data_IF_788577294044
#
_entry.id   IF_788577294044
#
_cell.length_a   1.000
_cell.length_b   1.000
_cell.length_c   1.000
_cell.angle_alpha   90.00
_cell.angle_beta   90.00
_cell.angle_gamma   90.00
#
_symmetry.space_group_name_H-M   'P 1'
#
loop_
_entity.id
_entity.type
_entity.pdbx_description
1 polymer ?
#
# COMPACT_ATOMS: atom_id res chain seq x y z
N UNK A 1 -24.74 15.09 1.71
CA UNK A 1 -24.39 14.89 3.04
C UNK A 1 -22.82 14.18 2.53
N UNK A 2 -21.26 14.43 2.76
CA UNK A 2 -20.26 14.29 2.30
C UNK A 2 -20.05 12.84 2.38
N UNK A 3 -18.96 12.31 1.91
CA UNK A 3 -18.76 10.58 1.92
C UNK A 3 -17.97 10.81 3.30
N UNK A 4 -17.19 11.32 4.09
CA UNK A 4 -17.06 11.19 5.14
C UNK A 4 -17.82 11.30 6.11
N UNK A 5 -18.86 11.96 5.87
CA UNK A 5 -20.11 11.78 6.96
C UNK A 5 -20.65 10.12 7.01
N UNK A 6 -21.01 9.91 5.90
CA UNK A 6 -21.32 8.42 5.66
C UNK A 6 -20.41 7.39 6.09
N UNK A 7 -19.03 7.37 5.96
CA UNK A 7 -18.07 6.66 7.07
C UNK A 7 -17.94 6.71 8.17
N UNK A 8 -18.16 7.73 8.62
CA UNK A 8 -18.58 8.01 10.40
C UNK A 8 -19.91 7.67 10.92
N UNK A 9 -20.84 7.53 9.94
CA UNK A 9 -22.00 6.73 10.29
C UNK A 9 -21.55 5.71 10.23
N UNK A 10 -21.12 4.61 9.48
CA UNK A 10 -20.88 3.56 9.37
C UNK A 10 -19.57 3.08 10.97
N UNK A 11 -18.86 3.82 10.90
CA UNK A 11 -17.95 3.55 12.65
C UNK A 11 -18.94 3.62 13.57
N UNK A 12 -19.84 4.35 13.71
CA UNK A 12 -21.13 4.42 14.44
C UNK A 12 -21.49 3.01 14.89
N UNK A 13 -21.68 2.57 14.06
CA UNK A 13 -22.92 1.32 14.09
C UNK A 13 -22.08 0.30 13.99
N UNK A 14 -20.48 0.17 13.78
CA UNK A 14 -19.66 -1.02 14.61
C UNK A 14 -19.75 -0.74 15.97
N UNK A 15 -19.15 0.78 16.46
CA UNK A 15 -18.97 0.88 17.40
C UNK A 15 -19.98 0.26 18.59
N UNK A 16 -21.33 0.37 17.97
CA UNK A 16 -22.13 0.02 18.66
C UNK A 16 -22.32 -1.65 18.55
N UNK A 17 -21.75 -1.93 17.07
CA UNK A 17 -22.73 -3.40 16.67
C UNK A 17 -21.51 -4.48 17.63
N UNK A 18 -20.19 -4.01 18.28
CA UNK A 18 -19.03 -4.76 19.03
C UNK A 18 -18.92 -5.74 17.82
N UNK A 19 -18.38 -4.90 16.43
CA UNK A 19 -17.79 -6.11 15.40
C UNK A 19 -16.30 -6.37 15.05
N UNK A 20 -15.23 -6.56 14.53
CA UNK A 20 -14.36 -6.71 14.25
C UNK A 20 -13.81 -5.77 13.12
N UNK A 21 -12.84 -4.90 13.46
CA UNK A 21 -11.95 -3.98 12.12
C UNK A 21 -11.00 -4.42 11.23
N UNK A 22 -11.30 -4.40 10.61
CA UNK A 22 -9.81 -4.61 9.38
C UNK A 22 -10.03 -3.58 8.83
N UNK A 23 -8.73 -2.26 8.74
CA UNK A 23 -8.42 -1.14 8.24
C UNK A 23 -6.98 -1.67 7.37
N UNK A 24 -7.57 -1.43 5.94
CA UNK A 24 -6.39 -1.89 4.91
C UNK A 24 -6.35 -0.79 4.28
N UNK A 25 -4.57 -0.44 4.18
CA UNK A 25 -4.94 1.41 3.75
C UNK A 25 -3.45 1.08 2.58
N UNK A 26 -3.17 2.15 1.65
CA UNK A 26 -2.03 2.68 0.86
C UNK A 26 -1.23 3.64 2.09
N UNK A 27 -0.17 3.87 1.78
CA UNK A 27 0.98 4.19 2.55
C UNK A 27 0.99 5.77 2.10
N UNK A 28 2.30 6.03 0.41
CA UNK A 28 1.83 7.27 0.02
C UNK A 28 0.58 8.18 -0.60
N UNK A 29 0.51 9.07 -0.35
CA UNK A 29 -0.82 9.53 -1.44
C UNK A 29 -1.86 9.26 -0.46
N UNK A 30 -2.18 8.63 0.50
CA UNK A 30 -3.11 8.32 1.38
C UNK A 30 -2.82 7.92 2.89
N UNK A 31 -2.01 8.02 3.78
CA UNK A 31 -1.44 7.73 5.01
C UNK A 31 -0.41 9.19 5.07
N UNK A 32 -0.01 9.43 3.74
CA UNK A 32 0.98 11.03 4.17
C UNK A 32 0.68 11.44 3.03
N UNK A 33 1.21 12.26 3.13
CA UNK A 33 0.86 13.33 1.24
C UNK A 33 1.51 13.00 0.38
N UNK A 34 1.85 13.16 -0.82
CA UNK A 34 2.44 12.76 -1.86
C UNK A 34 4.02 13.97 -1.57
N UNK A 35 4.68 13.56 -1.80
CA UNK A 35 6.41 14.52 -1.39
C UNK A 35 7.01 14.32 -3.04
N UNK A 36 7.96 15.38 -2.63
CA UNK A 36 9.19 15.08 -4.26
C UNK A 36 10.11 13.85 -3.69
N UNK A 37 10.78 13.76 -2.40
CA UNK A 37 11.26 12.80 -2.59
C UNK A 37 10.75 12.08 -1.78
N UNK A 38 10.56 10.50 -2.56
CA UNK A 38 9.74 9.73 -1.36
C UNK A 38 10.50 9.23 0.16
N UNK A 39 11.71 9.70 0.19
CA UNK A 39 12.00 9.58 1.81
C UNK A 39 11.36 11.13 2.77
N UNK A 40 11.15 11.97 2.44
CA UNK A 40 10.42 12.80 3.27
C UNK A 40 9.11 12.31 3.68
N UNK A 41 8.51 11.40 2.74
CA UNK A 41 7.37 11.03 3.72
C UNK A 41 7.08 10.38 4.32
N UNK A 42 6.66 11.32 5.40
CA UNK A 42 7.21 10.71 6.84
C UNK A 42 5.77 10.89 7.64
N UNK A 43 5.38 9.58 8.12
CA UNK A 43 3.64 9.21 8.60
C UNK A 43 3.86 10.17 10.03
N UNK A 44 3.13 10.96 10.27
CA UNK A 44 2.59 12.04 10.74
C UNK A 44 2.33 11.35 12.48
N UNK A 45 2.78 12.00 13.67
CA UNK A 45 2.93 11.51 14.79
C UNK A 45 1.35 10.86 15.49
N UNK A 46 0.68 11.54 15.00
CA UNK A 46 -1.19 11.85 15.45
C UNK A 46 -1.72 9.99 14.36
N UNK A 47 -1.51 10.14 13.34
CA UNK A 47 -1.74 9.28 12.32
C UNK A 47 -1.47 7.73 12.78
N UNK A 48 0.29 7.79 13.17
CA UNK A 48 0.62 6.82 13.98
C UNK A 48 0.40 6.33 15.56
N UNK A 49 0.04 7.03 16.17
CA UNK A 49 -0.82 6.83 17.63
C UNK A 49 -1.89 6.03 16.86
N UNK A 50 -3.00 6.77 16.09
CA UNK A 50 -4.57 6.10 15.91
C UNK A 50 -4.24 4.85 15.41
N UNK A 51 -3.56 4.38 14.54
CA UNK A 51 -2.70 3.65 14.03
C UNK A 51 -2.81 2.14 14.79
N UNK A 52 -1.57 2.35 15.58
CA UNK A 52 -1.34 2.20 17.28
C UNK A 52 -3.04 1.50 18.07
N UNK A 53 -3.69 2.84 18.47
CA UNK A 53 -4.87 2.29 19.12
C UNK A 53 -5.31 1.40 18.69
N UNK A 54 -5.81 1.68 17.04
CA UNK A 54 -6.77 0.78 16.49
C UNK A 54 -5.71 -0.75 16.54
N UNK A 55 -5.01 -1.13 16.03
CA UNK A 55 -3.94 -2.50 15.75
C UNK A 55 -3.45 -3.15 17.09
N UNK A 56 -3.73 -2.47 18.53
CA UNK A 56 -3.56 -2.64 19.75
C UNK A 56 -4.97 -3.24 20.48
N UNK A 57 -6.48 -2.99 19.74
CA UNK A 57 -7.28 -3.21 20.62
C UNK A 57 -7.79 -4.97 19.66
N UNK A 58 -8.56 -5.47 20.62
CA UNK A 58 -8.46 -6.84 20.35
C UNK A 58 -9.65 -7.14 19.28
N UNK A 59 -10.48 -5.98 18.74
CA UNK A 59 -11.19 -5.78 17.83
C UNK A 59 -10.86 -5.12 16.36
N UNK A 60 -9.58 -4.79 16.50
CA UNK A 60 -9.12 -4.13 15.35
C UNK A 60 -7.85 -4.99 14.64
N UNK A 61 -7.30 -4.93 13.83
CA UNK A 61 -6.03 -5.01 12.84
C UNK A 61 -5.88 -3.90 11.59
N UNK A 62 -5.19 -3.63 11.53
CA UNK A 62 -4.43 -2.81 10.43
C UNK A 62 -3.54 -3.55 9.79
N UNK A 63 -3.36 -3.40 8.48
CA UNK A 63 -2.75 -3.60 7.16
C UNK A 63 -2.50 -2.57 6.75
N UNK A 64 -0.80 -1.98 6.27
CA UNK A 64 -0.47 -1.15 5.17
C UNK A 64 0.27 -1.68 3.86
N UNK A 65 -0.75 -1.46 2.74
CA UNK A 65 -0.36 -2.25 1.32
C UNK A 65 0.56 -1.08 0.49
N UNK A 66 2.26 -0.93 0.55
CA UNK A 66 2.01 0.13 -0.37
C UNK A 66 3.13 -0.64 -1.58
N UNK A 67 4.07 -0.05 -2.66
CA UNK A 67 4.79 -0.10 -3.16
C UNK A 67 6.18 -0.06 -2.82
N UNK A 68 6.60 0.44 -1.67
CA UNK A 68 7.55 0.43 -0.98
C UNK A 68 7.83 -0.95 -1.13
N UNK A 69 9.31 -0.61 -0.51
CA UNK A 69 10.18 -2.51 -0.18
C UNK A 69 9.47 -2.48 1.12
N UNK A 70 9.15 -3.84 2.04
CA UNK A 70 8.54 -4.13 2.96
C UNK A 70 9.55 -3.96 4.12
N UNK A 71 10.50 -3.41 4.10
CA UNK A 71 11.72 -2.97 5.33
C UNK A 71 11.63 -1.52 5.33
N UNK A 72 11.12 -1.01 4.32
CA UNK A 72 11.29 0.80 4.51
C UNK A 72 10.00 1.01 4.88
N UNK A 73 9.06 0.37 4.55
CA UNK A 73 7.80 0.22 4.78
C UNK A 73 7.56 0.17 6.59
N UNK A 74 7.97 -0.93 6.84
CA UNK A 74 8.35 -1.45 8.76
C UNK A 74 9.06 -0.12 9.24
N UNK A 75 10.17 0.62 8.37
CA UNK A 75 10.84 1.22 9.38
C UNK A 75 10.11 2.51 9.64
N UNK A 76 9.39 3.54 8.48
CA UNK A 76 8.52 4.64 8.32
C UNK A 76 6.94 4.48 9.07
N UNK A 77 6.61 3.10 9.65
CA UNK A 77 5.56 3.13 10.34
C UNK A 77 6.32 2.87 12.01
N UNK A 78 6.71 1.88 11.93
CA UNK A 78 7.72 1.21 13.16
C UNK A 78 6.46 1.03 14.28
N UNK A 79 5.29 0.36 13.82
CA UNK A 79 3.88 -0.16 15.05
C UNK A 79 4.61 -1.69 14.54
N UNK A 80 4.65 -2.71 15.50
CA UNK A 80 4.98 -4.34 15.49
C UNK A 80 3.50 -4.75 14.94
N UNK A 81 2.54 -4.26 15.64
CA UNK A 81 1.04 -4.50 15.43
C UNK A 81 0.57 -4.77 14.29
N UNK A 82 1.22 -4.16 13.51
CA UNK A 82 0.61 -4.02 12.01
C UNK A 82 1.04 -4.71 11.04
N UNK A 83 0.10 -5.77 10.17
CA UNK A 83 0.72 -5.74 8.91
C UNK A 83 0.84 -5.29 7.57
N UNK A 84 2.41 -5.41 7.30
CA UNK A 84 2.68 -4.55 6.63
C UNK A 84 2.98 -5.43 4.76
N UNK A 85 2.31 -5.23 4.06
CA UNK A 85 2.83 -5.91 2.61
C UNK A 85 3.41 -4.71 1.83
N UNK A 86 4.97 -5.32 1.54
CA UNK A 86 5.57 -4.51 0.21
C UNK A 86 5.66 -5.11 -0.40
N UNK A 87 6.35 -4.01 -2.34
CA UNK A 87 6.10 -4.37 -3.80
C UNK A 87 4.68 -4.35 -3.73
N UNK A 88 3.86 -3.81 -3.90
CA UNK A 88 2.15 -4.05 -3.86
C UNK A 88 1.66 -5.82 -3.62
N UNK A 89 2.35 -6.07 -2.32
CA UNK A 89 1.72 -7.27 -1.95
C UNK A 89 2.76 -8.33 -1.96
N UNK A 90 3.74 -8.32 -2.93
CA UNK A 90 4.46 -9.27 -3.06
C UNK A 90 5.28 -10.30 -2.10
N UNK A 91 5.04 -9.27 -1.02
CA UNK A 91 5.90 -9.09 0.61
C UNK A 91 4.83 -9.28 1.91
N UNK A 92 4.87 -10.25 2.64
CA UNK A 92 3.73 -9.58 3.59
C UNK A 92 4.54 -10.10 4.97
N UNK A 93 4.26 -9.20 6.18
CA UNK A 93 4.62 -9.93 7.24
C UNK A 93 3.89 -8.82 8.79
N UNK A 94 3.67 -9.96 9.15
CA UNK A 94 3.30 -9.09 10.70
C UNK A 94 2.50 -10.03 11.66
N UNK A 95 1.63 -9.41 12.60
CA UNK A 95 1.42 -10.69 13.68
C UNK A 95 0.69 -11.66 13.26
N UNK A 96 1.24 -12.77 12.97
CA UNK A 96 0.84 -14.09 12.84
C UNK A 96 0.68 -14.39 10.92
N UNK A 97 1.22 -13.34 10.44
CA UNK A 97 1.48 -13.81 8.76
C UNK A 97 2.58 -13.23 8.68
N UNK A 98 3.25 -14.15 7.43
CA UNK A 98 4.03 -14.50 6.98
C UNK A 98 4.21 -15.05 5.33
N UNK A 99 4.23 -13.94 4.41
CA UNK A 99 3.81 -14.30 2.82
C UNK A 99 4.93 -13.43 2.05
N UNK A 100 5.22 -14.49 1.23
CA UNK A 100 6.69 -14.12 -0.41
C UNK A 100 5.33 -14.56 -1.40
N UNK A 101 5.61 -14.12 -2.37
CA UNK A 101 4.63 -14.62 -3.52
C UNK A 101 5.47 -15.77 -4.49
N UNK A 102 5.40 -16.83 -4.02
CA UNK A 102 6.24 -18.33 -4.61
C UNK A 102 6.98 -18.16 -5.96
N UNK A 103 6.11 -17.20 -7.11
CA UNK A 103 6.39 -17.23 -8.34
C UNK A 103 7.56 -16.04 -8.39
N UNK A 104 6.99 -14.66 -7.77
CA UNK A 104 8.16 -13.88 -7.72
C UNK A 104 9.25 -13.79 -7.56
N UNK A 105 9.21 -14.85 -6.15
CA UNK A 105 10.59 -15.22 -5.35
C UNK A 105 11.35 -15.91 -6.72
N UNK A 106 10.86 -16.92 -7.39
CA UNK A 106 11.25 -16.97 -8.12
C UNK A 106 12.12 -16.30 -9.52
N UNK A 107 11.62 -15.63 -9.48
CA UNK A 107 12.16 -14.66 -10.28
C UNK A 107 12.99 -13.55 -9.52
N UNK A 108 13.13 -13.81 -8.80
CA UNK A 108 14.43 -12.59 -7.84
C UNK A 108 15.35 -12.34 -8.24
N UNK A 109 15.69 -13.48 -8.41
CA UNK A 109 17.68 -13.43 -9.01
C UNK A 109 17.90 -12.98 -9.98
N UNK A 110 16.78 -13.14 -11.09
CA UNK A 110 16.88 -11.98 -12.12
C UNK A 110 16.62 -11.11 -12.02
N UNK A 111 15.32 -10.33 -11.41
CA UNK A 111 15.41 -9.33 -10.83
C UNK A 111 16.41 -8.03 -10.51
N UNK A 112 17.15 -8.86 -9.83
CA UNK A 112 18.19 -8.66 -9.25
C UNK A 112 19.25 -7.78 -9.96
N UNK A 113 19.93 -9.08 -10.92
CA UNK A 113 20.53 -8.86 -11.90
C UNK A 113 20.18 -7.89 -13.07
N UNK A 114 18.45 -7.51 -13.43
CA UNK A 114 18.44 -6.08 -13.73
C UNK A 114 18.59 -5.18 -13.22
N UNK A 115 18.31 -5.11 -11.80
CA UNK A 115 18.85 -4.29 -10.86
C UNK A 115 20.36 -3.67 -10.59
N UNK A 116 20.93 -4.67 -10.65
CA UNK A 116 22.56 -3.89 -10.79
C UNK A 116 23.16 -3.73 -11.82
N UNK A 117 22.71 -4.22 -13.41
CA UNK A 117 22.56 -3.58 -14.46
C UNK A 117 22.48 -2.12 -14.83
N UNK A 118 21.48 -2.23 -14.45
CA UNK A 118 20.81 -0.51 -14.40
C UNK A 118 21.48 0.53 -12.99
N UNK A 119 21.99 -0.09 -11.92
CA UNK A 119 23.25 0.50 -11.13
C UNK A 119 24.12 0.74 -11.53
N UNK A 120 24.98 0.06 -12.53
CA UNK A 120 26.31 0.15 -13.13
C UNK A 120 25.97 1.16 -14.26
N UNK A 121 24.33 1.17 -15.18
CA UNK A 121 24.50 2.42 -16.27
C UNK A 121 23.93 3.82 -15.58
N UNK A 122 23.21 3.65 -14.18
CA UNK A 122 22.61 4.84 -13.92
C UNK A 122 24.03 6.01 -13.85
N UNK A 123 24.66 6.04 -13.39
CA UNK A 123 26.24 7.15 -13.56
C UNK A 123 25.99 8.03 -14.99
N UNK A 124 25.28 6.82 -16.13
CA UNK A 124 25.46 7.57 -17.72
C UNK A 124 24.44 8.44 -17.72
N UNK A 125 23.48 8.49 -16.57
CA UNK A 125 22.15 9.17 -16.95
C UNK A 125 21.96 10.21 -15.76
N UNK A 126 22.38 11.56 -15.96
CA UNK A 126 22.45 12.17 -14.36
C UNK A 126 21.24 12.42 -14.14
N UNK A 127 20.84 12.60 -12.93
CA UNK A 127 19.83 12.10 -11.78
C UNK A 127 18.97 10.97 -11.96
N UNK A 128 19.63 10.07 -12.56
CA UNK A 128 19.07 8.51 -12.77
C UNK A 128 19.04 8.37 -11.17
N UNK A 129 18.35 7.18 -10.03
CA UNK A 129 18.84 6.77 -9.33
C UNK A 129 18.04 5.62 -9.78
N UNK A 130 18.71 4.05 -8.90
CA UNK A 130 18.04 2.87 -9.14
C UNK A 130 17.85 2.39 -7.81
N UNK A 131 16.86 1.51 -7.47
CA UNK A 131 16.41 1.26 -5.90
C UNK A 131 16.21 -0.39 -5.98
N UNK A 132 16.55 -1.29 -5.28
CA UNK A 132 16.68 -2.53 -5.07
C UNK A 132 15.41 -2.80 -4.00
N UNK A 133 14.40 -3.04 -4.01
CA UNK A 133 13.27 -2.99 -3.24
C UNK A 133 12.79 -4.39 -2.80
N UNK A 134 13.20 -5.70 -2.49
CA UNK A 134 13.08 -6.87 -1.99
C UNK A 134 13.05 -8.14 -3.37
N UNK A 135 11.55 -7.88 -3.73
CA UNK A 135 10.74 -8.09 -5.05
C UNK A 135 10.52 -7.07 -6.42
N UNK A 136 11.40 -6.18 -6.10
CA UNK A 136 11.03 -5.22 -6.77
C UNK A 136 12.31 -4.27 -7.33
N UNK A 137 12.09 -3.79 -8.48
CA UNK A 137 13.41 -2.59 -8.47
C UNK A 137 12.79 -1.10 -9.23
N UNK A 138 13.10 -0.37 -8.83
CA UNK A 138 12.63 1.39 -8.81
C UNK A 138 13.77 1.82 -9.63
N UNK A 139 13.17 2.68 -10.92
CA UNK A 139 14.32 3.60 -11.54
C UNK A 139 13.39 5.03 -11.54
N UNK A 140 14.04 5.39 -10.25
CA UNK A 140 13.53 6.94 -10.26
C UNK A 140 14.30 8.14 -11.55
N UNK A 141 13.59 8.99 -11.84
CA UNK A 141 14.21 10.12 -13.17
C UNK A 141 13.56 11.16 -12.99
N UNK A 142 13.20 11.46 -11.44
CA UNK A 142 12.50 12.72 -10.99
C UNK A 142 13.41 14.47 -11.62
N UNK A 143 14.67 13.71 -11.47
CA UNK A 143 15.88 14.69 -11.45
C UNK A 143 16.91 14.53 -12.91
N UNK A 144 16.24 13.60 -13.78
CA UNK A 144 16.78 13.42 -15.05
C UNK A 144 16.45 14.71 -16.06
N UNK A 145 16.93 15.32 -16.60
CA UNK A 145 16.40 16.04 -17.75
C UNK A 145 14.89 15.55 -18.67
N UNK A 146 14.54 16.41 -19.21
CA UNK A 146 13.40 16.00 -20.04
C UNK A 146 13.83 15.24 -21.29
N UNK A 147 15.15 15.73 -21.67
CA UNK A 147 15.50 15.58 -23.41
C UNK A 147 16.12 13.57 -22.77
N UNK A 148 16.75 13.85 -21.77
CA UNK A 148 17.58 12.39 -21.49
C UNK A 148 16.32 11.27 -20.75
N UNK A 149 15.42 11.49 -20.59
CA UNK A 149 14.21 10.41 -20.16
C UNK A 149 14.35 9.26 -21.02
N UNK A 150 14.44 9.93 -22.80
CA UNK A 150 14.23 8.82 -23.04
C UNK A 150 15.26 7.69 -23.08
N UNK A 151 16.63 8.23 -22.76
CA UNK A 151 17.78 7.25 -22.56
C UNK A 151 17.10 6.00 -21.04
N UNK A 152 16.90 6.81 -20.05
CA UNK A 152 16.14 6.17 -18.80
C UNK A 152 15.67 4.77 -19.87
N UNK A 153 14.74 4.99 -20.29
CA UNK A 153 13.59 3.98 -21.12
C UNK A 153 14.57 3.35 -21.85
N UNK A 154 15.67 3.14 -22.72
CA UNK A 154 16.58 2.70 -23.29
C UNK A 154 17.22 1.97 -22.93
N UNK A 155 17.82 2.06 -21.47
CA UNK A 155 18.80 1.42 -20.38
C UNK A 155 17.95 0.62 -20.05
N UNK A 156 16.84 0.93 -19.54
CA UNK A 156 15.94 -0.43 -18.96
C UNK A 156 15.58 -1.49 -20.03
N UNK A 157 15.36 -0.98 -21.36
CA UNK A 157 14.62 -2.19 -22.05
C UNK A 157 15.52 -3.12 -21.97
N UNK A 158 16.94 -2.42 -22.36
CA UNK A 158 18.43 -3.15 -22.70
C UNK A 158 18.52 -4.37 -21.35
N UNK A 159 18.85 -3.21 -19.98
CA UNK A 159 18.93 -4.41 -18.58
C UNK A 159 18.18 -5.43 -19.11
N UNK A 160 16.54 -5.43 -19.18
CA UNK A 160 15.78 -6.44 -18.96
C UNK A 160 16.28 -7.38 -20.60
N UNK A 161 16.14 -6.78 -21.33
CA UNK A 161 16.62 -8.21 -22.60
C UNK A 161 17.54 -8.57 -22.42
N UNK A 162 18.98 -8.23 -21.62
CA UNK A 162 19.91 -9.33 -21.58
C UNK A 162 19.95 -9.95 -20.41
N UNK A 163 18.43 -9.97 -19.37
CA UNK A 163 18.26 -10.80 -19.21
C UNK A 163 17.13 -12.25 -19.51
N UNK A 164 16.76 -12.06 -20.60
CA UNK A 164 16.02 -12.78 -21.33
C UNK A 164 14.64 -12.95 -21.04
N UNK A 165 14.28 -11.91 -19.98
CA UNK A 165 12.98 -12.17 -18.67
C UNK A 165 11.71 -11.69 -19.08
N UNK A 166 10.75 -12.24 -18.52
CA UNK A 166 9.56 -11.74 -18.34
C UNK A 166 8.83 -11.10 -17.08
N UNK A 167 9.23 -9.54 -17.14
CA UNK A 167 8.96 -8.50 -16.12
C UNK A 167 7.85 -7.32 -16.36
N UNK A 168 7.22 -7.06 -14.86
CA UNK A 168 6.41 -5.96 -15.32
C UNK A 168 6.95 -4.66 -15.45
N UNK A 169 6.54 -3.77 -16.15
CA UNK A 169 7.04 -2.96 -16.03
C UNK A 169 5.94 -1.39 -15.69
N UNK A 170 5.50 -0.96 -14.75
CA UNK A 170 4.71 0.09 -14.43
C UNK A 170 5.76 1.59 -14.62
N UNK A 171 4.61 2.36 -14.86
CA UNK A 171 5.13 3.85 -14.88
C UNK A 171 4.09 4.49 -13.61
N UNK A 172 4.99 4.84 -12.34
CA UNK A 172 4.51 5.70 -11.68
C UNK A 172 4.79 7.18 -11.63
N UNK A 173 4.83 8.25 -11.10
CA UNK A 173 5.07 9.28 -10.72
C UNK A 173 6.49 9.71 -10.86
N UNK A 174 7.58 9.76 -11.77
CA UNK A 174 8.68 9.96 -12.42
C UNK A 174 9.41 8.85 -11.68
N UNK A 175 8.63 7.93 -11.63
CA UNK A 175 9.54 6.29 -11.30
C UNK A 175 9.21 5.15 -12.24
N UNK A 176 9.97 4.36 -12.63
CA UNK A 176 9.57 3.27 -13.70
C UNK A 176 9.88 2.02 -12.29
N UNK A 177 8.28 1.17 -12.22
CA UNK A 177 8.78 -0.06 -11.53
C UNK A 177 9.15 -0.86 -12.07
N UNK A 178 10.33 -2.13 -11.89
CA UNK A 178 10.11 -3.06 -12.42
C UNK A 178 9.77 -4.52 -11.38
N UNK A 179 9.02 -5.01 -11.91
CA UNK A 179 8.24 -6.25 -11.31
C UNK A 179 7.98 -7.83 -11.81
N UNK A 180 8.19 -8.65 -10.68
CA UNK A 180 7.93 -10.03 -11.68
C UNK A 180 6.90 -10.36 -12.32
N UNK A 181 6.59 -11.00 -13.16
CA UNK A 181 5.30 -10.98 -14.36
C UNK A 181 4.39 -12.17 -13.45
N UNK A 182 3.79 -11.89 -12.56
CA UNK A 182 3.05 -12.58 -12.08
C UNK A 182 1.29 -12.31 -11.86
N UNK A 183 0.32 -12.50 -11.47
CA UNK A 183 -1.26 -12.76 -11.50
C UNK A 183 -1.42 -12.18 -10.29
N UNK A 184 -0.71 -10.55 -9.45
CA UNK A 184 -0.81 -10.62 -7.83
C UNK A 184 -1.00 -8.90 -8.12
N UNK A 185 -1.67 -8.32 -7.41
CA UNK A 185 -1.91 -6.88 -7.03
C UNK A 185 -2.14 -6.88 -5.70
N UNK A 186 -2.33 -5.30 -5.17
CA UNK A 186 -2.78 -4.86 -3.88
C UNK A 186 -4.20 -5.69 -3.67
N UNK A 187 -4.79 -5.90 -5.11
CA UNK A 187 -6.32 -5.99 -4.59
C UNK A 187 -6.34 -7.73 -3.94
N UNK A 188 -5.43 -8.78 -4.58
CA UNK A 188 -5.35 -9.69 -4.11
C UNK A 188 -4.47 -10.09 -3.16
N UNK A 189 -3.73 -9.24 -2.82
CA UNK A 189 -2.77 -8.95 -1.78
C UNK A 189 -4.06 -8.94 -0.25
N UNK A 190 -4.78 -7.78 -0.29
CA UNK A 190 -6.30 -6.75 0.39
C UNK A 190 -6.97 -8.35 0.73
N UNK A 191 -6.95 -8.96 -0.28
CA UNK A 191 -8.21 -10.11 -0.20
C UNK A 191 -7.39 -11.49 0.54
N UNK A 192 -6.41 -11.44 0.09
CA UNK A 192 -5.52 -12.35 0.78
C UNK A 192 -5.25 -12.39 2.30
N UNK A 193 -4.98 -11.63 2.87
CA UNK A 193 -5.09 -10.56 4.20
C UNK A 193 -6.55 -10.73 4.85
N UNK A 194 -7.55 -10.09 4.53
CA UNK A 194 -8.70 -10.36 4.94
C UNK A 194 -9.45 -11.64 5.13
N UNK A 195 -9.41 -12.85 3.92
CA UNK A 195 -9.34 -14.01 4.61
C UNK A 195 -8.57 -14.83 6.07
N UNK A 196 -7.33 -14.20 5.80
CA UNK A 196 -6.45 -14.76 7.17
C UNK A 196 -7.07 -13.97 8.79
N UNK A 197 -6.91 -12.72 8.46
CA UNK A 197 -7.74 -11.97 9.58
C UNK A 197 -8.98 -12.62 10.00
N UNK A 198 -9.75 -12.74 9.01
CA UNK A 198 -11.00 -13.43 9.68
C UNK A 198 -11.02 -14.95 10.16
N UNK A 199 -10.33 -15.38 9.66
CA UNK A 199 -10.12 -16.97 9.90
C UNK A 199 -9.38 -17.17 11.52
N UNK A 200 -8.60 -15.91 12.00
CA UNK A 200 -7.81 -15.77 12.87
C UNK A 200 -8.87 -15.29 14.11
N UNK A 201 -10.30 -14.77 14.00
CA UNK A 201 -10.91 -14.46 15.32
C UNK A 201 -12.07 -15.41 14.93
N UNK A 202 -12.56 -15.57 16.50
CA UNK A 202 -13.77 -16.03 17.17
C UNK A 202 -14.57 -14.50 17.06
N UNK A 203 -15.23 -13.71 16.79
CA UNK A 203 -16.14 -12.30 16.27
C UNK A 203 -17.24 -12.73 16.24
N UNK A 204 -18.63 -12.75 16.68
CA UNK A 204 -19.77 -13.37 16.17
C UNK A 204 -20.70 -11.42 15.58
N UNK A 205 -20.08 -10.59 15.71
CA UNK A 205 -20.64 -8.95 15.32
C UNK A 205 -20.10 -8.84 14.53
N UNK A 206 -20.87 -7.30 13.27
CA UNK A 206 -20.92 -7.07 12.01
C UNK A 206 -19.57 -6.75 12.04
N UNK A 207 -18.69 -7.04 11.02
CA UNK A 207 -17.44 -6.39 10.83
C UNK A 207 -17.16 -5.63 10.12
N UNK A 208 -16.46 -4.44 10.16
CA UNK A 208 -16.45 -3.20 9.64
C UNK A 208 -14.99 -3.36 8.66
N UNK A 209 -14.97 -3.35 7.73
CA UNK A 209 -14.22 -3.46 6.02
C UNK A 209 -13.57 -2.42 5.52
N UNK A 210 -12.65 -1.77 5.71
CA UNK A 210 -12.24 -0.61 4.97
C UNK A 210 -10.84 -1.15 4.00
N UNK A 211 -10.63 -0.39 2.88
CA UNK A 211 -9.77 -0.70 2.15
C UNK A 211 -9.85 1.27 1.60
N UNK A 212 -8.98 2.35 2.04
CA UNK A 212 -8.31 3.25 1.69
C UNK A 212 -6.84 2.89 1.01
N UNK A 213 -7.41 4.13 0.16
CA UNK A 213 -5.57 4.44 -1.82
C UNK A 213 -6.35 5.50 -2.40
N UNK A 214 -5.01 6.19 -2.80
CA UNK A 214 -4.98 7.19 -3.87
C UNK A 214 -4.64 6.78 -5.29
N UNK A 215 -4.02 5.61 -5.66
CA UNK A 215 -3.70 5.96 -7.31
C UNK A 215 -4.48 4.68 -8.10
N UNK A 216 -4.18 4.40 -9.11
CA UNK A 216 -4.53 3.20 -10.06
C UNK A 216 -4.28 1.67 -9.54
N UNK A 217 -2.83 1.72 -9.07
CA UNK A 217 -2.85 0.18 -8.43
C UNK A 217 -3.75 0.14 -7.33
N UNK A 218 -4.55 1.06 -6.36
CA UNK A 218 -5.28 0.81 -5.55
C UNK A 218 -6.71 0.60 -6.23
N UNK A 219 -6.93 0.85 -7.30
CA UNK A 219 -8.44 0.35 -8.40
C UNK A 219 -8.38 -0.83 -8.23
N UNK A 220 -7.48 -1.83 -8.54
CA UNK A 220 -7.47 -2.96 -8.28
C UNK A 220 -7.68 -3.60 -6.90
N UNK A 221 -7.43 -2.70 -5.84
CA UNK A 221 -7.98 -3.37 -4.39
C UNK A 221 -9.64 -3.13 -4.45
N UNK A 222 -10.21 -2.06 -5.00
CA UNK A 222 -11.33 -1.26 -5.27
C UNK A 222 -12.04 -2.12 -5.99
N UNK A 223 -12.04 -3.18 -6.94
CA UNK A 223 -12.84 -3.76 -7.34
C UNK A 223 -12.76 -5.17 -7.04
N UNK A 224 -11.20 -5.44 -6.51
CA UNK A 224 -11.44 -7.02 -5.88
C UNK A 224 -12.43 -7.17 -4.87
N UNK A 225 -12.38 -6.30 -3.52
CA UNK A 225 -13.05 -5.68 -2.31
C UNK A 225 -14.27 -5.24 -2.68
N UNK A 226 -14.89 -5.06 -3.79
CA UNK A 226 -15.96 -4.83 -3.97
C UNK A 226 -17.03 -5.36 -3.57
N UNK A 227 -17.99 -5.01 -2.42
CA UNK A 227 -19.18 -5.79 -1.85
C UNK A 227 -18.56 -6.56 -0.33
N UNK A 228 -16.98 -6.60 -0.57
CA UNK A 228 -16.49 -7.04 0.57
C UNK A 228 -16.14 -6.06 1.63
N UNK A 229 -15.93 -4.78 1.13
CA UNK A 229 -14.65 -4.13 2.43
C UNK A 229 -15.89 -2.45 1.64
N UNK A 230 -15.67 -1.11 2.76
CA UNK A 230 -15.99 -0.17 2.36
C UNK A 230 -14.56 0.76 1.61
N UNK A 231 -14.15 0.22 0.18
CA UNK A 231 -13.45 0.94 -0.59
C UNK A 231 -13.52 2.47 -0.87
N UNK A 232 -12.57 3.26 -0.48
CA UNK A 232 -12.37 4.57 -0.38
C UNK A 232 -11.41 5.20 -1.02
N UNK A 233 -11.28 6.14 -1.98
CA UNK A 233 -10.14 6.85 -3.08
C UNK A 233 -10.10 8.23 -2.06
N UNK A 234 -8.46 8.26 -1.79
CA UNK A 234 -8.46 9.72 -1.25
C UNK A 234 -7.81 10.35 -2.45
N UNK A 235 -7.83 11.72 -2.37
CA UNK A 235 -7.36 12.79 -3.12
C UNK A 235 -8.82 12.81 -4.64
N UNK A 236 -7.94 13.58 -5.44
CA UNK A 236 -9.30 14.27 -6.41
C UNK A 236 -10.32 13.29 -7.11
N UNK A 237 -11.23 13.09 -7.61
CA UNK A 237 -12.18 12.95 -8.49
C UNK A 237 -11.94 12.38 -9.82
N UNK A 238 -11.82 10.43 -9.62
CA UNK A 238 -11.63 10.52 -10.99
C UNK A 238 -12.98 9.45 -11.41
N UNK A 239 -13.50 9.74 -12.30
CA UNK A 239 -14.94 9.28 -12.74
C UNK A 239 -15.06 8.16 -13.26
N UNK A 240 -13.54 7.51 -13.35
CA UNK A 240 -13.54 5.84 -13.89
C UNK A 240 -13.02 5.38 -12.38
N UNK A 241 -13.02 5.64 -11.26
CA UNK A 241 -12.73 4.83 -9.68
C UNK A 241 -13.56 3.73 -9.42
N UNK A 242 -13.54 2.86 -9.07
CA UNK A 242 -14.10 1.82 -8.55
C UNK A 242 -14.51 2.00 -7.39
N UNK A 243 -13.53 2.85 -6.54
CA UNK A 243 -13.81 2.75 -5.07
C UNK A 243 -15.20 3.50 -4.51
N UNK A 244 -16.36 2.92 -3.85
CA UNK A 244 -17.76 3.38 -3.09
C UNK A 244 -17.53 4.90 -2.53
N UNK A 245 -16.62 4.83 -2.18
CA UNK A 245 -16.66 6.15 -1.19
C UNK A 245 -15.23 7.28 -1.51
N UNK A 246 -14.89 8.47 -1.38
CA UNK A 246 -14.02 9.34 -1.35
C UNK A 246 -14.33 10.12 -0.47
N UNK A 247 -12.68 10.36 0.15
CA UNK A 247 -11.91 11.24 1.13
C UNK A 247 -11.26 12.08 -0.13
N UNK A 248 -11.28 13.74 0.37
CA UNK A 248 -10.61 15.07 -0.12
C UNK A 248 -9.16 14.61 -0.23
N UNK A 249 -8.91 14.76 0.94
CA UNK A 249 -7.08 14.31 1.08
C UNK A 249 -6.72 13.92 2.28
N UNK A 250 -5.49 13.29 3.08
CA UNK A 250 -5.04 12.97 3.91
C UNK A 250 -5.64 13.41 5.19
N UNK A 251 -6.27 14.46 5.27
CA UNK A 251 -6.35 15.35 6.61
C UNK A 251 -8.07 15.02 6.78
N UNK A 252 -8.92 14.28 6.00
CA UNK A 252 -9.96 13.65 6.18
C UNK A 252 -9.95 12.29 6.31
N UNK A 253 -8.55 11.87 5.81
CA UNK A 253 -8.30 10.02 6.54
C UNK A 253 -7.75 9.99 7.96
N UNK A 254 -7.22 11.31 8.05
CA UNK A 254 -6.59 11.53 9.47
C UNK A 254 -8.14 11.63 10.66
N UNK A 255 -9.10 12.56 9.97
CA UNK A 255 -10.66 12.58 11.09
C UNK A 255 -11.27 11.04 11.14
N UNK A 256 -11.22 10.44 9.82
CA UNK A 256 -11.42 8.71 9.94
C UNK A 256 -10.95 8.28 10.74
N UNK A 257 -9.73 8.37 10.61
CA UNK A 257 -8.95 7.43 11.77
C UNK A 257 -8.80 7.64 12.98
N UNK A 258 -9.32 8.96 13.37
CA UNK A 258 -9.54 9.12 14.69
C UNK A 258 -10.86 8.63 15.35
N UNK A 259 -11.95 8.75 14.88
CA UNK A 259 -13.33 8.26 14.70
C UNK A 259 -13.18 6.40 15.02
N UNK A 260 -12.01 5.80 14.32
CA UNK A 260 -11.84 4.36 14.63
C UNK A 260 -11.03 4.24 15.22
N UNK A 261 -9.89 4.95 16.14
CA UNK A 261 -9.55 4.92 17.22
C UNK A 261 -10.24 5.29 18.46
N UNK A 262 -10.97 5.73 18.58
CA UNK A 262 -12.08 5.92 19.65
C UNK A 262 -12.97 4.87 19.58
N UNK A 263 -13.27 4.48 18.58
CA UNK A 263 -14.18 3.48 18.86
C UNK A 263 -13.72 2.08 19.10
N UNK A 264 -12.34 1.59 18.40
CA UNK A 264 -11.68 0.57 18.88
C UNK A 264 -11.31 0.94 20.57
N UNK A 265 -11.33 1.69 21.49
CA UNK A 265 -10.63 1.75 22.68
C UNK A 265 -12.09 1.66 23.24
N UNK A 266 -13.04 1.82 22.82
CA UNK A 266 -14.79 2.07 23.90
C UNK A 266 -15.30 0.87 23.89
N UNK A 267 -14.68 -0.22 23.53
CA UNK A 267 -15.30 -1.37 23.53
C UNK A 267 -14.21 -2.09 24.91
N UNK A 268 -13.47 -1.41 24.93
CA UNK A 268 -12.13 -1.94 25.75
C UNK A 268 -12.38 -1.90 27.97
N UNK A 269 -13.59 -0.99 28.08
CA UNK A 269 -13.76 -0.64 28.92
C UNK A 269 -15.47 -0.92 29.68
N UNK A 270 -15.86 -2.50 29.05
CA UNK A 270 -17.29 -2.91 29.86
C UNK A 270 -16.72 -4.22 29.98
#
# INVERSE_FOLDING_TARGET
>A
MSDLARLLGWVGDWVAGEGRLLLMTDYDGTLTPIVDDPADALLAEDTREQLLRIARSPRGSVAIISGRGLEDLRARVAIPEVIYAGCHGLEVLGPGLEFRHPDAVAQQTMLWAVGETLARRAPTVSGMRVEAKGLAVAVHYRHVAADEIRRVEIELARAIREQGSRLKIFHGTKVIEVLPQVAWTKGECARWIQERVLSAGSGSGPALWLYLGDDWTDEHAFEVLSGLALTIRVGDAVPASKAAYRLRDVDEVQQLLTALAEGATAGSRA
#
